data_IF_317862500118
#
_entry.id   IF_317862500118
#
_cell.length_a   1.000
_cell.length_b   1.000
_cell.length_c   1.000
_cell.angle_alpha   90.00
_cell.angle_beta   90.00
_cell.angle_gamma   90.00
#
_symmetry.space_group_name_H-M   'P 1'
#
loop_
_entity.id
_entity.type
_entity.pdbx_description
1 polymer ?
#
# COMPACT_ATOMS: atom_id res chain seq x y z
N UNK A 1 -0.34 -26.91 -9.36
CA UNK A 1 0.96 -26.02 -9.22
C UNK A 1 0.36 -24.71 -9.28
N UNK A 2 0.46 -23.65 -8.44
CA UNK A 2 0.34 -22.30 -8.02
C UNK A 2 1.31 -21.76 -9.38
N UNK A 3 0.93 -21.09 -10.38
CA UNK A 3 2.31 -20.35 -11.24
C UNK A 3 2.56 -19.27 -10.95
N UNK A 4 3.96 -19.22 -11.07
CA UNK A 4 4.88 -18.23 -10.61
C UNK A 4 3.82 -16.66 -10.09
N UNK A 5 3.32 -16.89 -11.10
CA UNK A 5 2.72 -14.75 -11.56
C UNK A 5 1.58 -15.21 -10.34
N UNK A 6 0.67 -15.68 -10.03
CA UNK A 6 -0.23 -16.34 -9.40
C UNK A 6 0.29 -15.01 -7.79
N UNK A 7 1.05 -15.64 -7.39
CA UNK A 7 1.55 -15.57 -5.89
C UNK A 7 1.99 -14.18 -5.81
N UNK A 8 2.60 -13.62 -6.76
CA UNK A 8 2.86 -11.75 -7.00
C UNK A 8 0.93 -10.98 -6.94
N UNK A 9 0.15 -11.29 -7.80
CA UNK A 9 -0.55 -11.23 -8.28
C UNK A 9 -1.68 -11.22 -6.58
N UNK A 10 -2.04 -12.27 -5.90
CA UNK A 10 -2.23 -12.64 -4.25
C UNK A 10 -1.64 -11.41 -3.47
N UNK A 11 -0.07 -11.16 -2.91
CA UNK A 11 0.26 -10.31 -2.73
C UNK A 11 0.18 -8.89 -2.96
N UNK A 12 0.03 -8.15 -4.32
CA UNK A 12 -1.04 -7.29 -4.84
C UNK A 12 -2.65 -6.79 -4.46
N UNK A 13 -3.23 -7.92 -4.38
CA UNK A 13 -4.20 -7.53 -4.40
C UNK A 13 -4.71 -7.50 -2.78
N UNK A 14 -3.94 -8.53 -1.45
CA UNK A 14 -4.05 -8.63 -0.16
C UNK A 14 -3.61 -6.99 -0.01
N UNK A 15 -2.54 -6.45 -0.70
CA UNK A 15 -1.70 -5.31 -0.13
C UNK A 15 -2.88 -3.86 -0.39
N UNK A 16 -3.76 -4.60 -1.93
CA UNK A 16 -4.69 -3.52 -1.95
C UNK A 16 -5.41 -3.34 -1.23
N UNK A 17 -6.45 -4.57 -0.79
CA UNK A 17 -7.64 -4.66 -0.12
C UNK A 17 -7.00 -3.84 1.53
N UNK A 18 -6.22 -4.52 2.30
CA UNK A 18 -5.43 -3.82 3.48
C UNK A 18 -5.37 -2.00 3.38
N UNK A 19 -5.12 -1.72 2.71
CA UNK A 19 -4.81 -0.63 2.16
C UNK A 19 -6.02 0.60 1.99
N UNK A 20 -7.35 -0.39 1.61
CA UNK A 20 -8.75 -0.05 1.17
C UNK A 20 -9.15 -0.01 2.67
N UNK A 21 -9.01 -1.05 3.85
CA UNK A 21 -9.35 -1.23 4.50
C UNK A 21 -8.99 -0.12 5.96
N UNK A 22 -7.75 0.36 5.60
CA UNK A 22 -7.01 0.71 6.55
C UNK A 22 -7.78 2.21 6.40
N UNK A 23 -7.11 3.12 5.19
CA UNK A 23 -8.05 4.19 4.98
C UNK A 23 -9.61 4.43 5.23
N UNK A 24 -10.31 3.17 4.92
CA UNK A 24 -11.58 3.20 5.74
C UNK A 24 -11.51 4.00 7.18
N UNK A 25 -10.68 3.18 7.77
CA UNK A 25 -10.67 3.60 9.14
C UNK A 25 -10.11 5.18 9.49
N UNK A 26 -9.44 5.46 8.45
CA UNK A 26 -9.08 7.37 8.39
C UNK A 26 -9.83 8.00 8.09
N UNK A 27 -11.18 7.56 7.11
CA UNK A 27 -12.18 8.47 6.51
C UNK A 27 -13.26 8.17 7.53
N UNK A 28 -13.30 7.30 8.27
CA UNK A 28 -14.44 7.25 9.40
C UNK A 28 -14.24 8.11 10.59
N UNK A 29 -12.90 8.35 10.89
CA UNK A 29 -12.29 8.91 11.80
C UNK A 29 -12.38 10.33 11.91
N UNK A 30 -11.88 10.60 10.27
CA UNK A 30 -11.07 12.46 10.09
C UNK A 30 -12.17 12.62 8.54
N UNK A 31 -12.78 12.03 8.20
CA UNK A 31 -13.61 12.50 7.38
C UNK A 31 -13.06 12.44 6.05
N UNK A 32 -11.83 11.73 5.44
CA UNK A 32 -11.52 11.67 4.60
C UNK A 32 -10.19 10.36 4.65
N UNK A 33 -10.24 10.17 3.44
CA UNK A 33 -9.06 8.44 3.50
C UNK A 33 -8.13 9.34 3.21
N UNK A 34 -7.67 10.33 3.15
CA UNK A 34 -6.06 10.92 2.30
C UNK A 34 -5.98 12.44 3.02
N UNK A 35 -5.44 12.03 4.60
CA UNK A 35 -5.36 12.66 5.79
C UNK A 35 -3.98 13.58 5.65
N UNK A 36 -2.93 13.54 4.93
CA UNK A 36 -1.83 14.21 4.49
C UNK A 36 -2.14 16.03 4.63
N UNK A 37 -3.53 16.23 4.08
CA UNK A 37 -3.99 17.40 4.16
C UNK A 37 -4.02 18.26 5.70
N UNK A 38 -4.69 17.11 6.32
CA UNK A 38 -4.96 17.72 7.74
C UNK A 38 -3.11 18.23 8.04
N UNK A 39 -2.47 16.92 8.03
CA UNK A 39 -1.03 16.89 8.88
C UNK A 39 -0.42 18.35 8.39
N UNK A 40 -0.43 18.63 7.29
CA UNK A 40 0.30 19.78 6.36
C UNK A 40 -0.32 20.88 6.86
N UNK A 41 -1.55 20.78 6.93
CA UNK A 41 -2.66 22.21 7.76
C UNK A 41 -2.66 22.43 8.98
N UNK A 42 -1.88 21.22 9.70
CA UNK A 42 -1.20 21.07 11.26
C UNK A 42 -2.82 20.88 11.77
N UNK A 43 -3.66 20.39 10.98
CA UNK A 43 -5.32 19.93 11.73
C UNK A 43 -4.99 18.38 12.96
N UNK A 44 -3.99 17.25 12.32
CA UNK A 44 -3.36 16.05 13.03
C UNK A 44 -2.02 16.21 13.41
N UNK A 45 -1.45 15.05 14.32
CA UNK A 45 -0.25 15.40 14.04
C UNK A 45 0.08 14.17 13.49
N UNK A 46 1.82 14.28 13.18
CA UNK A 46 2.38 13.05 12.28
C UNK A 46 2.21 12.27 12.62
N UNK A 47 1.61 11.70 13.93
CA UNK A 47 1.15 10.37 14.61
C UNK A 47 0.07 10.44 15.33
N UNK A 48 -0.34 9.45 15.92
CA UNK A 48 -1.81 9.60 16.31
C UNK A 48 -2.73 8.02 16.64
N UNK A 49 -4.03 8.05 17.40
CA UNK A 49 -4.53 7.05 17.21
C UNK A 49 -5.98 7.22 16.63
N UNK A 50 -6.03 5.87 15.78
CA UNK A 50 -7.57 5.56 15.06
C UNK A 50 -8.36 5.45 16.12
N UNK A 51 -8.73 3.97 15.95
CA UNK A 51 -9.81 3.79 16.47
C UNK A 51 -8.76 2.41 18.23
N UNK A 52 -9.11 2.32 19.42
CA UNK A 52 -8.43 1.60 20.48
C UNK A 52 -7.10 1.66 20.46
N UNK A 53 -6.87 0.34 19.75
CA UNK A 53 -5.37 0.56 19.83
C UNK A 53 -4.16 0.62 18.51
N UNK A 54 -5.37 0.75 17.37
CA UNK A 54 -5.16 1.37 16.07
C UNK A 54 -4.38 2.61 15.92
N UNK A 55 -3.10 2.71 15.37
CA UNK A 55 -2.56 3.78 15.48
C UNK A 55 -2.16 4.31 13.76
N UNK A 56 -1.39 5.63 13.08
CA UNK A 56 -1.50 6.06 12.49
C UNK A 56 0.05 6.69 12.10
N UNK A 57 1.13 6.56 11.22
CA UNK A 57 2.16 7.36 10.93
C UNK A 57 2.18 7.48 9.41
N UNK A 58 2.07 9.31 9.61
CA UNK A 58 2.86 10.31 8.34
C UNK A 58 3.53 10.28 8.45
N UNK A 59 4.61 10.24 6.64
CA UNK A 59 5.73 10.21 6.32
C UNK A 59 5.65 10.89 5.04
N UNK A 60 6.43 11.37 4.45
CA UNK A 60 6.28 11.94 3.37
C UNK A 60 5.31 12.54 2.06
N UNK A 61 4.78 11.18 1.42
CA UNK A 61 3.24 11.53 0.71
C UNK A 61 2.84 10.48 1.43
N UNK A 62 2.70 9.27 2.08
CA UNK A 62 2.26 7.96 1.93
C UNK A 62 1.99 8.31 3.93
N UNK A 63 1.27 7.39 4.44
CA UNK A 63 0.78 6.71 5.95
C UNK A 63 1.36 5.13 6.26
N UNK A 64 1.77 4.74 7.67
CA UNK A 64 1.52 3.82 8.02
C UNK A 64 0.24 3.63 8.54
N UNK A 65 -0.57 2.37 8.94
CA UNK A 65 -1.37 2.55 9.98
C UNK A 65 -1.47 0.89 10.26
N UNK A 66 -0.94 1.14 11.74
CA UNK A 66 -0.74 0.07 12.66
C UNK A 66 -1.82 -0.60 13.11
N UNK A 67 -2.27 -1.91 12.42
CA UNK A 67 -3.25 -2.70 13.13
C UNK A 67 -2.89 -3.50 14.10
N UNK A 68 -3.32 -4.29 14.97
CA UNK A 68 -3.05 -5.36 15.91
C UNK A 68 -2.22 -6.53 15.40
N UNK A 69 -2.64 -7.28 14.08
CA UNK A 69 -2.27 -7.46 13.69
C UNK A 69 -0.95 -7.98 12.35
N UNK A 70 -0.98 -6.44 12.13
CA UNK A 70 -0.27 -5.96 10.44
C UNK A 70 0.20 -4.79 10.75
N UNK A 71 1.04 -4.20 10.04
CA UNK A 71 1.56 -2.56 9.65
C UNK A 71 1.31 -2.80 8.16
N UNK A 72 0.49 -1.52 7.54
CA UNK A 72 0.39 -1.07 6.33
C UNK A 72 0.67 0.10 6.14
N UNK A 73 2.02 0.10 5.11
CA UNK A 73 2.55 1.36 4.70
C UNK A 73 2.41 1.72 3.28
N UNK A 74 1.84 2.57 2.98
CA UNK A 74 1.72 3.17 1.74
C UNK A 74 2.20 4.46 1.22
N UNK A 75 1.64 4.80 0.07
CA UNK A 75 2.00 6.06 -0.36
C UNK A 75 0.50 6.33 -1.18
N UNK A 76 0.10 7.89 -1.25
CA UNK A 76 -0.79 8.65 -1.96
C UNK A 76 -0.43 9.07 -3.02
N UNK A 77 -0.83 8.82 -4.03
CA UNK A 77 -0.94 8.74 -5.49
C UNK A 77 -1.70 10.19 -5.50
N UNK A 78 -1.61 11.14 -6.76
CA UNK A 78 -2.23 12.28 -7.02
C UNK A 78 -3.39 11.84 -6.32
N UNK A 79 -4.44 13.45 -6.16
CA UNK A 79 -5.67 13.38 -5.95
C UNK A 79 -5.87 12.61 -4.16
N UNK A 80 -4.98 12.11 -3.66
CA UNK A 80 -5.23 10.40 -2.52
C UNK A 80 -5.19 9.59 -3.27
N UNK A 81 -5.06 9.43 -4.20
CA UNK A 81 -5.51 7.65 -4.40
C UNK A 81 -4.60 6.55 -3.84
N UNK A 82 -4.79 5.60 -3.43
CA UNK A 82 -4.32 4.84 -2.63
C UNK A 82 -4.05 3.09 -3.24
N UNK A 83 -4.02 3.39 -4.76
CA UNK A 83 -4.27 2.11 -5.64
C UNK A 83 -3.34 1.29 -6.24
N UNK A 84 -1.90 2.43 -5.62
CA UNK A 84 -0.59 2.70 -6.00
C UNK A 84 0.44 1.77 -4.94
N UNK A 85 1.21 1.04 -5.76
CA UNK A 85 2.19 0.51 -4.74
C UNK A 85 3.66 -0.01 -5.73
N UNK A 86 4.67 0.02 -4.61
CA UNK A 86 5.99 -0.06 -5.11
C UNK A 86 6.50 -1.59 -5.02
N UNK A 87 7.66 -2.25 -5.37
CA UNK A 87 8.50 -3.50 -4.61
C UNK A 87 8.62 -2.74 -2.99
N UNK A 88 9.02 -1.80 -2.67
CA UNK A 88 9.05 -1.88 -1.15
C UNK A 88 7.69 -1.82 -0.45
N UNK A 89 6.67 -1.55 -0.70
CA UNK A 89 5.62 -1.27 0.04
C UNK A 89 5.08 -2.79 -0.08
N UNK A 90 5.08 -3.65 -0.88
CA UNK A 90 4.80 -4.78 -0.90
C UNK A 90 5.67 -5.88 -0.01
N UNK A 91 7.16 -5.35 0.05
CA UNK A 91 7.87 -6.18 0.84
C UNK A 91 7.60 -5.69 1.75
N UNK A 92 7.35 -4.90 2.45
CA UNK A 92 7.31 -4.43 3.44
C UNK A 92 5.63 -5.23 4.38
N UNK A 93 4.83 -5.73 3.80
CA UNK A 93 3.80 -6.54 3.63
C UNK A 93 4.26 -7.26 4.12
N UNK A 94 4.72 -7.97 2.84
CA UNK A 94 5.25 -9.72 3.01
C UNK A 94 5.98 -9.69 4.35
N UNK A 95 7.08 -8.86 4.69
CA UNK A 95 7.75 -8.82 6.15
C UNK A 95 6.55 -9.03 7.25
N UNK A 96 5.75 -8.03 7.03
CA UNK A 96 5.03 -8.36 8.27
C UNK A 96 4.38 -10.03 8.59
N UNK A 97 4.10 -10.76 7.42
CA UNK A 97 2.98 -11.73 7.32
C UNK A 97 4.01 -12.78 6.61
N UNK A 98 5.18 -13.46 7.38
CA UNK A 98 6.32 -14.41 6.61
C UNK A 98 5.58 -15.57 6.26
N UNK A 99 4.32 -16.11 7.54
CA UNK A 99 3.78 -17.53 6.91
C UNK A 99 3.20 -17.69 5.69
N UNK A 100 2.41 -16.40 5.02
CA UNK A 100 1.85 -16.60 4.00
C UNK A 100 3.02 -16.20 2.55
N UNK A 101 3.71 -15.16 3.22
CA UNK A 101 4.35 -14.60 2.10
C UNK A 101 6.25 -14.72 1.98
N UNK A 102 6.47 -16.12 2.29
CA UNK A 102 7.52 -16.42 2.58
C UNK A 102 8.59 -16.26 1.67
N UNK A 103 8.21 -16.13 0.17
CA UNK A 103 9.07 -15.99 -1.02
C UNK A 103 9.26 -14.26 -1.33
N UNK A 104 8.57 -13.65 -0.87
CA UNK A 104 8.58 -12.53 -1.20
C UNK A 104 9.35 -11.53 0.20
N UNK A 105 9.32 -12.19 1.04
CA UNK A 105 10.25 -11.73 2.28
C UNK A 105 11.67 -11.88 1.53
N UNK A 106 12.23 -12.25 0.49
CA UNK A 106 13.34 -11.72 -0.27
C UNK A 106 12.77 -10.87 -1.09
N UNK A 107 12.77 -9.57 -1.14
CA UNK A 107 13.27 -8.44 -1.97
C UNK A 107 13.64 -8.67 -3.36
N UNK A 108 15.04 -9.18 -3.63
CA UNK A 108 15.53 -9.50 -4.70
C UNK A 108 14.21 -10.51 -5.65
N UNK A 109 13.99 -11.38 -4.94
CA UNK A 109 12.99 -12.33 -5.52
C UNK A 109 11.47 -11.69 -6.14
N UNK A 110 11.04 -10.62 -4.96
CA UNK A 110 9.82 -9.87 -5.66
C UNK A 110 10.16 -8.87 -6.45
N UNK A 111 11.12 -8.09 -6.61
CA UNK A 111 11.72 -7.32 -7.85
C UNK A 111 12.20 -7.65 -9.28
N UNK A 112 12.82 -9.39 -9.09
CA UNK A 112 12.50 -10.04 -10.53
C UNK A 112 10.99 -10.01 -11.00
N UNK A 113 10.29 -10.57 -10.10
CA UNK A 113 8.59 -11.35 -10.42
C UNK A 113 8.23 -9.85 -10.82
N UNK A 114 8.21 -8.61 -10.15
CA UNK A 114 7.69 -7.10 -10.07
C UNK A 114 7.50 -6.92 -11.53
N UNK A 115 9.26 -7.21 -12.22
CA UNK A 115 9.75 -6.10 -13.14
C UNK A 115 9.34 -7.41 -14.41
N UNK A 116 8.87 -8.29 -14.24
CA UNK A 116 8.39 -9.34 -15.39
C UNK A 116 6.85 -8.76 -15.42
N UNK A 117 6.13 -8.40 -14.31
CA UNK A 117 4.86 -8.11 -13.98
C UNK A 117 4.42 -6.71 -15.37
N UNK A 118 5.25 -5.74 -15.00
CA UNK A 118 5.78 -4.61 -15.80
C UNK A 118 5.93 -4.70 -17.16
N UNK A 119 6.73 -5.94 -17.45
CA UNK A 119 7.43 -6.27 -18.84
C UNK A 119 6.05 -7.04 -19.61
N UNK A 120 5.14 -7.78 -18.86
CA UNK A 120 4.21 -8.56 -19.45
C UNK A 120 2.41 -7.42 -19.29
N UNK A 121 3.11 -6.19 -19.27
CA UNK A 121 2.12 -4.71 -18.83
C UNK A 121 0.72 -5.63 -18.02
N UNK A 122 1.17 -5.84 -17.29
CA UNK A 122 0.29 -6.22 -16.28
C UNK A 122 0.04 -5.00 -15.34
N UNK A 123 1.29 -4.37 -14.84
CA UNK A 123 1.49 -3.21 -14.19
C UNK A 123 1.10 -1.86 -14.96
N UNK A 124 0.99 -0.70 -14.89
CA UNK A 124 1.59 0.54 -15.38
C UNK A 124 1.56 1.80 -14.26
N UNK A 125 2.73 3.00 -14.38
CA UNK A 125 3.17 3.75 -13.80
C UNK A 125 2.00 4.31 -13.29
N UNK A 126 1.57 4.81 -12.01
CA UNK A 126 0.53 5.53 -11.88
C UNK A 126 1.05 7.02 -12.22
N UNK A 127 0.15 7.93 -13.02
CA UNK A 127 0.54 9.22 -13.77
C UNK A 127 -0.57 9.80 -13.27
N UNK A 128 -0.08 11.47 -13.03
CA UNK A 128 0.83 12.19 -12.66
C UNK A 128 1.55 11.11 -11.15
N UNK A 129 2.52 10.81 -10.55
CA UNK A 129 3.00 10.33 -9.76
C UNK A 129 4.52 11.14 -8.88
N UNK A 130 3.81 11.36 -7.72
CA UNK A 130 5.66 12.13 -6.89
C UNK A 130 6.21 11.38 -6.64
N UNK A 131 5.84 9.62 -5.96
CA UNK A 131 7.00 8.80 -6.41
C UNK A 131 6.79 7.79 -7.21
N UNK A 132 7.74 6.61 -7.59
CA UNK A 132 7.66 5.59 -8.45
C UNK A 132 6.54 4.45 -8.71
N UNK A 133 5.31 4.96 -8.45
CA UNK A 133 4.25 4.27 -7.77
C UNK A 133 3.53 2.98 -9.45
N UNK A 134 2.70 2.03 -9.25
CA UNK A 134 2.27 0.95 -9.52
C UNK A 134 0.89 0.63 -9.97
N UNK A 135 0.15 0.49 -10.53
CA UNK A 135 -1.39 0.32 -10.56
C UNK A 135 -1.64 -1.18 -11.17
N UNK A 136 -2.55 -1.42 -10.95
CA UNK A 136 -2.68 -2.71 -11.74
C UNK A 136 -3.72 -2.25 -13.47
N UNK A 137 -3.11 -2.63 -14.41
CA UNK A 137 -3.52 -1.95 -15.57
C UNK A 137 -4.86 -2.67 -15.95
N UNK A 138 -5.59 -1.62 -16.62
CA UNK A 138 -7.22 -1.60 -16.64
C UNK A 138 -8.05 -2.21 -15.55
N UNK A 139 -7.52 -2.16 -14.64
CA UNK A 139 -8.42 -2.09 -12.70
C UNK A 139 -8.52 -0.80 -12.54
N UNK A 140 -9.70 -0.42 -12.36
CA UNK A 140 -10.18 1.34 -11.92
C UNK A 140 -10.62 0.56 -9.90
N UNK A 141 -9.83 0.77 -9.38
CA UNK A 141 -10.54 0.86 -8.07
C UNK A 141 -11.06 1.76 -7.38
N UNK A 142 -12.55 2.02 -7.44
CA UNK A 142 -13.41 2.67 -7.41
C UNK A 142 -13.38 2.53 -5.46
#
# INVERSE_FOLDING_TARGET
MINRNEKLEQLILEFLSKVDAATALLEEKFGTRCILRLWRTNKIGKCGTIIDDITYELHGVGCAVYLPDVCIDFDYGVDGRIDGFDVWRLYLLACELPDQDEKYTDRKVLTADFKEYIAEGKLEEMVPSTDKLYVIKGKNFT
#
